data_IF_573140671772
#
_entry.id   IF_573140671772
#
_cell.length_a   1.000
_cell.length_b   1.000
_cell.length_c   1.000
_cell.angle_alpha   90.00
_cell.angle_beta   90.00
_cell.angle_gamma   90.00
#
_symmetry.space_group_name_H-M   'P 1'
#
loop_
_entity.id
_entity.type
_entity.pdbx_description
1 polymer ?
#
# COMPACT_ATOMS: atom_id res chain seq x y z
N UNK A 1 22.76 10.02 -34.22
CA UNK A 1 22.46 10.43 -32.59
C UNK A 1 21.89 9.25 -32.48
N UNK A 2 22.17 9.22 -31.08
CA UNK A 2 20.85 7.88 -29.86
C UNK A 2 19.65 8.82 -29.96
N UNK A 3 19.06 8.38 -30.79
CA UNK A 3 17.54 8.73 -30.20
C UNK A 3 17.23 8.17 -29.10
N UNK A 4 16.78 8.77 -27.62
CA UNK A 4 16.77 8.07 -26.55
C UNK A 4 14.75 8.83 -26.35
N UNK A 5 13.59 7.66 -26.75
CA UNK A 5 12.84 8.23 -26.65
C UNK A 5 12.00 7.47 -25.08
N UNK A 6 11.22 8.37 -24.92
CA UNK A 6 10.69 8.06 -23.39
C UNK A 6 9.53 6.65 -24.24
N UNK A 7 9.61 5.66 -22.93
CA UNK A 7 8.67 4.53 -23.57
C UNK A 7 7.32 4.52 -23.73
N UNK A 8 6.71 4.36 -24.66
CA UNK A 8 4.88 4.69 -25.02
C UNK A 8 4.44 4.03 -24.25
N UNK A 9 4.11 3.46 -23.45
CA UNK A 9 3.08 3.14 -22.22
C UNK A 9 3.58 3.89 -20.99
N UNK A 10 4.72 4.38 -20.78
CA UNK A 10 4.67 5.63 -19.63
C UNK A 10 4.49 7.06 -20.53
N UNK A 11 4.81 6.89 -21.38
CA UNK A 11 4.04 8.54 -22.22
C UNK A 11 2.71 8.66 -21.96
N UNK A 12 1.54 7.41 -22.09
CA UNK A 12 0.56 7.93 -21.92
C UNK A 12 -0.06 7.75 -20.64
N UNK A 13 1.26 7.81 -19.32
CA UNK A 13 0.67 8.53 -18.01
C UNK A 13 1.18 9.48 -17.67
N UNK A 14 2.65 9.74 -18.48
CA UNK A 14 3.00 11.15 -18.39
C UNK A 14 2.12 12.37 -18.82
N UNK A 15 1.72 11.92 -20.10
CA UNK A 15 0.98 12.89 -20.89
C UNK A 15 -0.40 13.31 -20.75
N UNK A 16 -0.94 12.28 -19.50
CA UNK A 16 -2.60 11.98 -18.93
C UNK A 16 -3.13 13.60 -18.56
N UNK A 17 -3.96 13.83 -19.01
CA UNK A 17 -4.69 15.31 -18.31
C UNK A 17 -4.99 15.37 -17.46
N UNK A 18 -4.79 14.75 -16.34
CA UNK A 18 -5.44 15.02 -14.82
C UNK A 18 -4.07 14.83 -14.35
N UNK A 19 -2.69 14.92 -14.94
CA UNK A 19 -1.56 15.24 -14.48
C UNK A 19 -1.29 16.81 -14.33
N UNK A 20 -1.42 17.50 -13.79
CA UNK A 20 -0.45 19.00 -13.50
C UNK A 20 0.60 19.21 -13.49
N UNK A 21 1.38 18.44 -12.64
CA UNK A 21 3.24 18.95 -11.91
C UNK A 21 3.56 17.66 -12.62
N UNK A 22 5.12 17.32 -12.91
CA UNK A 22 5.82 16.23 -12.71
C UNK A 22 6.83 16.53 -11.51
N UNK A 23 6.95 15.97 -10.78
CA UNK A 23 7.79 15.97 -10.02
C UNK A 23 9.27 14.77 -9.82
N UNK A 24 10.13 15.31 -10.62
CA UNK A 24 11.67 14.13 -10.83
C UNK A 24 11.77 13.89 -9.81
N UNK A 25 12.31 12.51 -9.19
CA UNK A 25 13.23 12.60 -8.17
C UNK A 25 14.56 12.37 -8.59
N UNK A 26 15.40 13.32 -8.23
CA UNK A 26 16.67 13.70 -9.18
C UNK A 26 17.47 13.57 -8.53
N UNK A 27 18.54 12.44 -8.12
CA UNK A 27 20.02 12.44 -7.09
C UNK A 27 21.11 13.20 -7.92
N UNK A 28 20.70 13.51 -8.96
CA UNK A 28 22.38 13.78 -9.81
C UNK A 28 22.98 13.00 -9.80
N UNK A 29 23.16 11.64 -10.24
CA UNK A 29 23.34 10.22 -10.93
C UNK A 29 23.02 10.56 -12.47
N UNK A 30 23.58 9.87 -13.38
CA UNK A 30 23.37 10.05 -14.71
C UNK A 30 22.10 9.21 -15.40
N UNK A 31 21.38 8.15 -14.51
CA UNK A 31 20.19 7.97 -15.16
C UNK A 31 19.00 9.01 -14.65
N UNK A 32 18.87 9.67 -13.73
CA UNK A 32 18.22 10.93 -13.16
C UNK A 32 18.60 12.08 -13.70
N UNK A 33 19.80 12.38 -14.14
CA UNK A 33 20.03 13.23 -15.07
C UNK A 33 19.67 13.45 -16.68
N UNK A 34 19.86 11.82 -17.19
CA UNK A 34 18.94 11.95 -18.26
C UNK A 34 17.80 12.12 -18.27
N UNK A 35 16.79 11.56 -17.39
CA UNK A 35 15.62 11.64 -17.27
C UNK A 35 15.26 12.56 -16.95
N UNK A 36 15.75 13.70 -16.35
CA UNK A 36 15.74 15.41 -16.11
C UNK A 36 15.79 16.24 -17.28
N UNK A 37 16.64 15.51 -18.28
CA UNK A 37 16.99 16.17 -20.12
C UNK A 37 15.91 15.90 -20.69
N UNK A 38 15.61 14.69 -21.00
CA UNK A 38 14.53 14.20 -21.76
C UNK A 38 13.28 14.87 -21.66
N UNK A 39 12.81 14.96 -20.66
CA UNK A 39 11.51 15.64 -19.36
C UNK A 39 11.49 17.09 -20.15
N UNK A 40 12.81 17.46 -19.81
CA UNK A 40 13.17 18.83 -19.75
C UNK A 40 12.48 19.36 -21.45
N UNK A 41 13.34 18.94 -22.67
CA UNK A 41 13.00 18.87 -23.92
C UNK A 41 11.66 18.40 -24.81
N UNK A 42 10.74 18.17 -23.31
CA UNK A 42 9.01 17.87 -24.57
C UNK A 42 8.54 18.97 -24.21
N UNK A 43 7.98 19.40 -25.48
CA UNK A 43 7.11 20.21 -26.16
C UNK A 43 5.92 20.28 -24.90
N UNK A 44 5.09 19.81 -24.85
CA UNK A 44 3.91 19.47 -23.64
C UNK A 44 4.08 19.73 -22.41
N UNK A 45 5.11 19.83 -21.71
CA UNK A 45 5.25 19.58 -20.24
C UNK A 45 4.38 20.47 -19.36
N UNK A 46 3.99 19.50 -18.71
CA UNK A 46 3.44 20.09 -17.61
C UNK A 46 4.40 21.24 -16.11
N UNK A 47 4.20 21.63 -15.32
CA UNK A 47 4.84 22.29 -14.24
C UNK A 47 5.79 20.56 -14.30
N UNK A 48 7.31 21.69 -13.52
CA UNK A 48 7.77 20.53 -13.25
C UNK A 48 8.70 21.08 -11.31
N UNK A 49 9.37 20.06 -10.70
CA UNK A 49 10.15 20.21 -9.94
C UNK A 49 11.16 19.20 -9.88
N UNK A 50 12.06 19.44 -9.73
CA UNK A 50 13.53 18.24 -9.56
C UNK A 50 13.48 18.06 -7.73
N UNK A 51 13.42 16.77 -7.30
CA UNK A 51 13.18 17.04 -5.85
C UNK A 51 14.48 15.88 -5.61
N UNK A 52 15.54 16.77 -4.95
CA UNK A 52 16.89 15.63 -4.16
C UNK A 52 16.23 15.24 -2.68
N UNK A 53 16.39 14.18 -2.26
CA UNK A 53 16.08 12.86 -1.00
C UNK A 53 17.61 12.99 -0.29
N UNK A 54 17.74 14.00 0.30
CA UNK A 54 19.44 13.76 1.03
C UNK A 54 19.19 12.91 2.25
N UNK A 55 20.13 11.40 2.44
CA UNK A 55 19.85 10.96 3.16
C UNK A 55 20.86 10.87 4.33
N UNK A 56 21.88 12.07 3.89
CA UNK A 56 22.85 12.23 4.96
C UNK A 56 24.19 11.67 5.51
N UNK A 57 24.19 10.18 4.53
CA UNK A 57 24.75 9.34 4.87
C UNK A 57 26.21 9.25 4.10
N UNK A 58 26.35 10.51 3.35
CA UNK A 58 27.45 10.69 2.53
C UNK A 58 28.45 12.01 2.99
N UNK A 59 29.79 11.95 3.10
CA UNK A 59 30.55 13.51 3.60
C UNK A 59 30.24 14.25 2.89
N UNK A 60 29.64 14.30 1.36
CA UNK A 60 30.11 15.14 0.38
C UNK A 60 28.52 15.44 0.14
N UNK A 61 27.35 15.00 0.38
CA UNK A 61 26.11 15.07 0.56
C UNK A 61 25.62 17.12 0.26
N UNK A 62 26.16 17.72 0.90
CA UNK A 62 25.92 19.18 0.56
C UNK A 62 27.14 19.54 -1.06
N UNK A 63 27.99 18.76 -1.24
CA UNK A 63 28.71 18.97 -2.37
C UNK A 63 27.65 18.68 -3.66
N UNK A 64 26.74 17.61 -3.55
CA UNK A 64 26.25 16.68 -4.57
C UNK A 64 24.88 17.60 -4.56
N UNK A 65 24.09 17.77 -3.40
CA UNK A 65 22.93 19.36 -3.37
C UNK A 65 23.19 20.08 -4.16
N UNK A 66 24.83 21.11 -3.88
CA UNK A 66 24.73 21.84 -4.98
C UNK A 66 24.87 21.67 -6.50
N UNK A 67 25.30 20.82 -6.68
CA UNK A 67 25.69 20.10 -8.22
C UNK A 67 24.22 20.04 -8.76
N UNK A 68 23.41 19.23 -8.08
CA UNK A 68 22.19 19.35 -8.30
C UNK A 68 21.23 20.47 -8.69
N UNK A 69 21.63 21.23 -7.39
CA UNK A 69 20.76 22.60 -8.19
C UNK A 69 21.56 23.40 -9.10
N UNK A 70 22.47 23.30 -9.17
CA UNK A 70 23.50 24.12 -10.90
C UNK A 70 22.59 23.17 -12.12
N UNK A 71 22.62 22.19 -12.04
CA UNK A 71 21.88 21.39 -13.44
C UNK A 71 20.46 21.81 -13.29
N UNK A 72 19.83 21.82 -12.11
CA UNK A 72 18.86 22.43 -12.43
C UNK A 72 18.19 23.73 -12.54
N UNK A 73 19.18 24.72 -12.49
CA UNK A 73 19.61 26.24 -12.84
C UNK A 73 19.75 26.45 -14.36
N UNK A 74 20.56 25.55 -14.99
CA UNK A 74 21.40 25.63 -16.12
C UNK A 74 19.74 25.15 -17.16
N UNK A 75 18.69 23.89 -16.33
CA UNK A 75 17.84 23.71 -17.63
C UNK A 75 16.15 24.83 -16.85
N UNK A 76 16.42 25.67 -16.53
CA UNK A 76 15.89 26.72 -15.20
C UNK A 76 14.33 25.41 -15.21
N UNK A 77 14.69 25.08 -14.18
CA UNK A 77 13.21 23.79 -13.49
C UNK A 77 13.78 24.05 -12.06
N UNK A 78 12.66 24.47 -11.61
CA UNK A 78 12.67 24.72 -9.76
C UNK A 78 13.32 23.39 -9.06
N UNK A 79 13.94 23.21 -8.21
CA UNK A 79 14.49 22.88 -7.64
C UNK A 79 14.46 22.42 -6.04
N UNK A 80 14.24 21.14 -4.83
CA UNK A 80 14.17 21.29 -3.97
C UNK A 80 14.75 20.49 -3.34
N UNK A 81 15.61 20.02 -2.07
CA UNK A 81 16.23 19.26 -1.20
C UNK A 81 15.58 19.18 0.23
N UNK A 82 15.70 17.63 0.76
CA UNK A 82 14.82 17.32 1.71
C UNK A 82 15.92 16.28 2.29
N UNK A 83 16.13 16.88 3.88
CA UNK A 83 16.50 15.84 4.20
C UNK A 83 16.25 14.91 5.07
N UNK A 84 16.28 13.43 4.88
CA UNK A 84 15.74 12.33 5.56
C UNK A 84 16.62 11.54 6.55
N UNK A 85 16.24 11.41 7.75
CA UNK A 85 16.89 10.32 8.55
C UNK A 85 16.79 8.86 8.24
N UNK A 86 17.93 8.09 8.27
CA UNK A 86 17.56 6.75 7.62
C UNK A 86 17.46 6.02 9.50
N UNK A 87 16.82 4.97 9.76
CA UNK A 87 16.62 4.34 10.97
C UNK A 87 17.69 3.54 10.82
N UNK A 88 18.52 3.68 11.90
CA UNK A 88 19.80 2.57 11.81
C UNK A 88 19.21 0.94 12.34
N UNK A 89 18.10 0.69 11.86
CA UNK A 89 17.62 -0.71 12.73
C UNK A 89 17.29 -1.59 11.48
N UNK A 90 17.33 -2.76 11.13
CA UNK A 90 17.66 -3.55 9.51
C UNK A 90 18.24 -3.20 8.53
N UNK A 91 17.85 -3.76 6.91
CA UNK A 91 19.06 -3.37 6.22
C UNK A 91 18.65 -1.55 5.86
N UNK A 92 20.08 -1.40 5.25
CA UNK A 92 20.10 0.02 5.01
C UNK A 92 19.75 0.93 4.10
N UNK A 93 19.59 -0.49 2.94
CA UNK A 93 19.22 0.10 2.03
C UNK A 93 17.64 0.03 2.01
N UNK A 94 16.60 -1.06 2.18
CA UNK A 94 15.59 -1.13 2.40
C UNK A 94 14.94 0.39 3.22
N UNK A 95 15.33 0.44 4.40
CA UNK A 95 15.19 1.73 5.17
C UNK A 95 15.75 3.26 4.48
N UNK A 96 16.65 3.51 4.10
CA UNK A 96 16.94 4.37 3.21
C UNK A 96 16.00 4.51 1.94
N UNK A 97 15.15 3.49 1.36
CA UNK A 97 14.32 3.39 0.32
C UNK A 97 13.01 3.74 1.02
N UNK A 98 12.70 2.99 2.18
CA UNK A 98 11.44 3.94 3.16
C UNK A 98 11.32 4.90 2.93
N UNK A 99 12.14 4.93 3.48
CA UNK A 99 12.02 6.80 3.92
C UNK A 99 12.20 7.86 2.74
N UNK A 100 13.04 7.24 1.71
CA UNK A 100 12.89 8.06 0.73
C UNK A 100 11.21 8.30 -0.73
N UNK A 101 10.63 7.20 -0.19
CA UNK A 101 8.91 7.33 -0.45
C UNK A 101 8.43 7.77 0.24
N UNK A 102 8.75 7.88 1.81
CA UNK A 102 7.78 8.27 2.64
C UNK A 102 8.25 10.02 1.95
N UNK A 103 9.42 10.92 2.21
CA UNK A 103 9.37 12.25 2.02
C UNK A 103 8.93 12.39 0.51
N UNK A 104 8.97 11.98 -0.50
CA UNK A 104 8.34 11.74 -1.53
C UNK A 104 6.74 11.86 -1.48
N UNK A 105 5.91 11.20 -0.47
CA UNK A 105 4.87 11.46 -0.81
C UNK A 105 4.28 12.75 0.18
N UNK A 106 5.38 13.19 0.84
CA UNK A 106 5.10 14.48 2.10
C UNK A 106 4.86 15.62 0.85
N UNK A 107 5.60 15.60 0.14
CA UNK A 107 5.66 16.48 -1.13
C UNK A 107 4.63 16.67 -2.24
N UNK A 108 4.34 15.34 -2.61
CA UNK A 108 2.97 15.32 -3.50
C UNK A 108 1.79 15.41 -3.74
N UNK A 109 1.03 16.31 -4.14
CA UNK A 109 -0.08 16.08 -4.03
C UNK A 109 -0.91 15.69 -5.10
N UNK A 110 -2.27 15.87 -4.91
CA UNK A 110 -3.37 15.09 -5.84
C UNK A 110 -2.98 15.90 -7.19
N UNK A 111 -3.13 14.90 -8.20
CA UNK A 111 -2.63 15.14 -9.78
C UNK A 111 -1.15 14.95 -9.91
N UNK A 112 -0.21 15.29 -9.04
CA UNK A 112 1.12 15.06 -9.37
C UNK A 112 1.67 13.74 -9.92
N UNK A 113 2.34 13.89 -10.50
CA UNK A 113 3.12 12.45 -10.95
C UNK A 113 4.70 12.54 -10.63
N UNK A 114 4.95 11.48 -9.70
CA UNK A 114 6.67 11.33 -9.51
C UNK A 114 7.21 10.76 -10.47
N UNK A 115 8.53 11.40 -11.25
CA UNK A 115 8.80 10.40 -12.15
C UNK A 115 10.14 10.26 -11.68
N UNK A 116 10.58 8.54 -12.21
CA UNK A 116 12.23 8.62 -11.52
C UNK A 116 13.04 7.42 -12.95
N UNK A 117 13.94 7.86 -12.25
CA UNK A 117 14.94 7.25 -13.91
C UNK A 117 15.30 5.54 -13.44
N UNK A 118 14.61 4.93 -13.20
CA UNK A 118 14.76 3.30 -13.72
C UNK A 118 14.84 3.22 -14.40
N UNK A 119 15.77 2.29 -15.16
CA UNK A 119 16.39 1.46 -16.07
C UNK A 119 16.20 0.23 -16.35
N UNK A 120 16.40 -0.40 -17.66
CA UNK A 120 16.22 -1.95 -18.00
C UNK A 120 17.24 -2.83 -16.78
N UNK A 121 18.19 -1.90 -16.60
CA UNK A 121 19.35 -3.19 -15.78
C UNK A 121 18.70 -3.21 -14.21
N UNK A 122 17.59 -2.18 -13.93
CA UNK A 122 17.01 -2.28 -12.40
C UNK A 122 16.06 -3.51 -12.54
N UNK A 123 15.27 -3.28 -13.82
CA UNK A 123 13.96 -4.34 -13.71
C UNK A 123 15.34 -5.84 -13.65
N UNK A 124 15.79 -5.96 -14.01
CA UNK A 124 16.91 -7.35 -13.85
C UNK A 124 16.76 -7.73 -12.70
N UNK A 125 17.75 -6.55 -12.04
CA UNK A 125 18.32 -6.49 -10.35
C UNK A 125 17.44 -6.90 -9.99
N UNK A 126 15.78 -6.68 -9.90
CA UNK A 126 14.93 -6.29 -9.14
C UNK A 126 14.57 -7.78 -9.09
N UNK A 127 13.93 -8.02 -10.42
CA UNK A 127 13.69 -9.62 -10.72
C UNK A 127 14.66 -10.96 -10.55
N UNK A 128 15.75 -10.72 -10.29
CA UNK A 128 17.05 -11.48 -9.67
C UNK A 128 16.71 -11.63 -8.33
N UNK A 129 16.66 -10.41 -7.47
CA UNK A 129 16.79 -10.37 -6.10
C UNK A 129 15.32 -10.90 -5.42
N UNK A 130 14.32 -10.36 -6.27
CA UNK A 130 13.35 -11.25 -6.11
C UNK A 130 13.03 -13.04 -5.66
N UNK A 131 13.43 -13.10 -6.95
CA UNK A 131 13.86 -14.68 -7.18
C UNK A 131 14.77 -15.27 -6.07
N UNK A 132 15.97 -14.93 -5.72
CA UNK A 132 16.72 -15.22 -4.83
C UNK A 132 16.28 -15.34 -2.89
N UNK A 133 15.09 -14.01 -3.11
CA UNK A 133 14.66 -14.04 -1.73
C UNK A 133 13.40 -14.84 -1.33
N UNK A 134 13.40 -15.53 -2.69
CA UNK A 134 11.73 -16.83 -2.91
C UNK A 134 10.69 -15.83 -3.07
N UNK A 135 10.47 -15.20 -3.44
CA UNK A 135 9.36 -13.96 -3.46
C UNK A 135 8.03 -15.00 -3.81
N UNK A 136 7.18 -14.77 -2.94
CA UNK A 136 5.68 -15.72 -2.99
C UNK A 136 4.58 -15.20 -4.29
N UNK A 137 5.44 -14.06 -4.71
CA UNK A 137 3.98 -13.72 -5.99
C UNK A 137 4.49 -14.19 -6.81
N UNK A 138 3.46 -15.06 -7.43
CA UNK A 138 3.95 -16.03 -8.97
C UNK A 138 4.78 -14.98 -9.89
N UNK A 139 5.68 -15.97 -10.37
CA UNK A 139 6.86 -15.79 -11.48
C UNK A 139 7.64 -14.21 -10.84
N UNK A 140 8.47 -14.11 -12.04
CA UNK A 140 9.85 -12.82 -12.26
C UNK A 140 8.60 -11.45 -11.97
N UNK A 141 8.96 -11.00 -10.32
CA UNK A 141 8.64 -9.78 -10.32
C UNK A 141 9.70 -8.50 -10.22
N UNK A 142 9.03 -7.86 -11.49
CA UNK A 142 10.32 -6.80 -11.72
C UNK A 142 9.89 -5.38 -11.23
N UNK A 143 9.96 -4.12 -11.62
CA UNK A 143 9.86 -2.71 -10.77
C UNK A 143 8.52 -2.58 -11.81
N UNK A 144 7.37 -2.16 -11.51
CA UNK A 144 6.44 -1.90 -12.70
C UNK A 144 6.80 -0.42 -12.88
N UNK A 145 5.74 -0.14 -14.07
CA UNK A 145 6.23 1.15 -15.00
C UNK A 145 5.27 2.12 -14.05
N UNK A 146 4.42 2.22 -13.66
CA UNK A 146 3.45 2.86 -13.35
C UNK A 146 2.80 2.06 -11.94
N UNK A 147 2.51 3.12 -10.92
CA UNK A 147 1.87 2.39 -9.75
C UNK A 147 1.21 3.74 -8.55
N UNK A 148 0.15 3.63 -8.09
CA UNK A 148 -0.33 4.45 -7.34
C UNK A 148 1.04 4.63 -6.10
N UNK A 149 0.87 5.99 -5.17
CA UNK A 149 1.83 6.43 -3.70
C UNK A 149 0.76 7.10 -3.42
N UNK A 150 0.03 7.23 -2.65
CA UNK A 150 -1.42 7.88 -1.79
C UNK A 150 -2.08 8.17 -2.61
N UNK A 151 -2.49 9.65 -2.87
CA UNK A 151 -3.03 10.35 -3.91
C UNK A 151 -2.53 10.92 -5.48
N UNK A 152 -1.55 10.22 -5.35
CA UNK A 152 -0.57 10.44 -6.67
C UNK A 152 -0.32 9.59 -7.03
N UNK A 153 0.12 9.52 -8.52
CA UNK A 153 1.11 8.31 -8.96
C UNK A 153 2.56 8.67 -9.33
N UNK A 154 3.95 7.09 -9.55
CA UNK A 154 4.63 7.05 -9.95
C UNK A 154 4.33 6.90 -11.20
N UNK A 155 5.48 7.12 -12.33
CA UNK A 155 5.80 6.71 -13.69
C UNK A 155 7.72 6.54 -13.57
N UNK A 156 7.98 5.62 -14.49
CA UNK A 156 8.92 5.37 -14.77
C UNK A 156 9.85 5.00 -16.12
N UNK A 157 9.47 6.50 -17.30
CA UNK A 157 9.92 6.62 -18.34
C UNK A 157 10.94 5.36 -19.17
N UNK A 158 12.16 5.42 -18.57
CA UNK A 158 13.12 4.62 -18.87
C UNK A 158 13.90 3.21 -18.28
N UNK A 159 12.43 2.71 -18.13
CA UNK A 159 12.30 1.23 -17.58
C UNK A 159 12.45 0.38 -18.46
N UNK A 160 12.53 0.36 -20.12
CA UNK A 160 12.58 -0.63 -21.45
C UNK A 160 13.75 0.04 -21.94
N UNK A 161 15.00 1.30 -21.06
CA UNK A 161 16.01 1.88 -22.01
C UNK A 161 17.49 0.51 -20.94
N UNK A 162 18.22 -0.02 -21.72
CA UNK A 162 19.49 -0.05 -21.40
C UNK A 162 20.00 1.01 -20.97
N UNK A 163 21.10 0.54 -19.62
CA UNK A 163 21.59 1.56 -18.86
C UNK A 163 22.62 1.70 -19.87
N UNK A 164 23.29 1.23 -20.88
CA UNK A 164 24.55 1.34 -22.15
C UNK A 164 23.89 2.86 -22.96
N UNK A 165 22.82 2.50 -23.16
CA UNK A 165 22.27 4.06 -23.94
C UNK A 165 22.12 4.88 -23.15
N UNK A 166 21.33 4.89 -22.14
CA UNK A 166 21.30 5.78 -21.44
C UNK A 166 23.09 7.02 -21.18
N UNK A 167 24.02 5.85 -21.03
CA UNK A 167 25.28 6.61 -20.96
C UNK A 167 25.39 7.07 -22.32
N UNK A 168 25.07 6.48 -23.20
CA UNK A 168 25.52 7.19 -24.87
C UNK A 168 24.71 8.25 -25.15
N UNK A 169 23.56 8.44 -24.93
CA UNK A 169 22.65 9.97 -24.72
C UNK A 169 23.47 10.58 -23.47
N UNK A 170 23.75 10.73 -23.11
CA UNK A 170 24.61 11.56 -21.37
C UNK A 170 26.06 12.26 -22.18
N UNK A 171 26.68 11.12 -22.83
CA UNK A 171 27.83 11.39 -23.17
C UNK A 171 27.64 12.54 -24.60
N UNK A 172 26.64 12.06 -25.61
CA UNK A 172 26.03 13.07 -26.71
C UNK A 172 25.65 14.46 -26.45
N UNK A 173 24.60 14.03 -25.48
CA UNK A 173 24.47 15.80 -24.52
C UNK A 173 25.53 16.12 -23.79
N UNK A 174 26.42 16.16 -23.64
CA UNK A 174 27.57 16.73 -22.95
C UNK A 174 26.80 16.90 -21.29
N UNK A 175 25.96 16.00 -20.89
CA UNK A 175 25.55 16.01 -19.37
C UNK A 175 26.80 16.08 -18.36
N UNK A 176 26.64 16.61 -17.64
CA UNK A 176 28.02 16.15 -15.99
C UNK A 176 26.90 15.10 -15.37
N UNK A 177 27.15 14.19 -14.18
CA UNK A 177 26.43 13.70 -13.46
C UNK A 177 27.43 13.39 -12.40
N UNK A 178 27.07 12.96 -10.82
CA UNK A 178 27.92 12.63 -9.66
C UNK A 178 27.54 11.01 -10.15
N UNK A 179 29.06 10.57 -9.96
CA UNK A 179 29.32 9.13 -9.84
C UNK A 179 29.55 8.83 -8.38
N UNK A 180 28.82 7.94 -7.30
CA UNK A 180 28.35 7.98 -6.36
C UNK A 180 29.41 6.64 -5.76
N UNK A 181 30.53 6.66 -4.93
CA UNK A 181 31.24 5.71 -4.85
C UNK A 181 31.20 4.29 -4.17
N UNK A 182 30.04 4.62 -3.54
CA UNK A 182 29.34 3.65 -2.73
C UNK A 182 28.94 2.13 -3.86
N UNK A 183 28.51 2.99 -5.22
CA UNK A 183 27.98 1.71 -6.26
C UNK A 183 28.99 0.64 -6.50
N UNK A 184 29.96 1.21 -6.40
CA UNK A 184 31.24 0.62 -6.49
C UNK A 184 31.45 -1.10 -5.66
N UNK A 185 31.41 -0.65 -4.25
CA UNK A 185 31.30 -1.21 -3.36
C UNK A 185 30.15 -2.53 -3.33
N UNK A 186 30.48 -4.01 -3.53
CA UNK A 186 29.47 -5.20 -3.22
C UNK A 186 29.01 -5.53 -1.79
N UNK A 187 29.26 -4.48 -1.01
CA UNK A 187 27.66 -4.54 0.51
C UNK A 187 26.99 -5.00 0.07
N UNK A 188 25.97 -4.51 -0.52
CA UNK A 188 24.77 -4.48 -0.95
C UNK A 188 24.07 -5.21 -1.97
N UNK A 189 23.41 -6.59 -1.56
CA UNK A 189 23.11 -7.41 -2.40
C UNK A 189 23.15 -6.69 -4.06
N UNK A 190 22.04 -5.74 -3.84
CA UNK A 190 21.47 -5.20 -5.40
C UNK A 190 23.14 -4.95 -6.04
N UNK A 191 24.49 -4.44 -5.77
CA UNK A 191 25.56 -4.05 -5.91
C UNK A 191 25.92 -4.74 -6.61
N UNK A 192 26.05 -6.63 -5.60
CA UNK A 192 26.71 -7.50 -5.69
C UNK A 192 26.37 -8.35 -6.71
N UNK A 193 25.29 -7.98 -7.78
CA UNK A 193 24.45 -8.75 -8.61
C UNK A 193 24.74 -7.77 -9.48
N UNK A 194 25.01 -6.33 -9.59
CA UNK A 194 25.25 -4.99 -10.78
C UNK A 194 26.86 -5.56 -11.24
N UNK A 195 27.54 -5.47 -10.15
CA UNK A 195 29.04 -5.80 -10.56
C UNK A 195 29.44 -6.51 -10.82
N UNK A 196 29.24 -8.02 -10.42
CA UNK A 196 29.65 -9.39 -10.18
C UNK A 196 29.07 -10.25 -11.41
N UNK A 197 27.74 -10.33 -11.15
CA UNK A 197 27.29 -11.82 -11.19
C UNK A 197 26.32 -11.05 -12.62
N UNK A 198 26.17 -9.73 -13.19
CA UNK A 198 24.90 -9.35 -14.07
C UNK A 198 26.12 -9.58 -15.16
N UNK A 199 27.52 -9.06 -15.54
CA UNK A 199 28.71 -8.86 -16.09
C UNK A 199 28.90 -10.78 -16.60
N UNK A 200 28.88 -11.61 -16.05
CA UNK A 200 28.97 -13.21 -16.33
C UNK A 200 27.93 -14.02 -17.07
N UNK A 201 26.58 -13.26 -16.40
CA UNK A 201 25.62 -13.56 -16.80
C UNK A 201 25.47 -13.06 -19.00
N UNK A 202 25.65 -11.95 -18.44
CA UNK A 202 25.44 -10.83 -20.34
C UNK A 202 26.54 -11.66 -20.98
N UNK A 203 27.91 -12.21 -20.55
CA UNK A 203 29.03 -12.14 -21.18
C UNK A 203 28.81 -14.34 -21.95
N UNK A 204 28.25 -14.76 -20.88
CA UNK A 204 27.51 -16.10 -21.30
C UNK A 204 26.51 -16.16 -22.15
N UNK A 205 25.53 -15.29 -21.74
CA UNK A 205 23.73 -15.19 -22.05
C UNK A 205 23.73 -13.64 -22.63
N UNK A 206 24.12 -13.19 -24.05
CA UNK A 206 23.79 -11.91 -24.47
C UNK A 206 22.13 -11.01 -24.45
N UNK A 207 21.43 -12.75 -24.59
CA UNK A 207 20.16 -12.10 -25.20
C UNK A 207 19.30 -12.21 -23.29
N UNK A 208 20.32 -11.98 -22.16
CA UNK A 208 19.14 -12.70 -20.94
C UNK A 208 18.96 -11.08 -21.21
N UNK A 209 18.87 -9.84 -21.12
CA UNK A 209 17.89 -8.87 -20.80
C UNK A 209 16.59 -8.90 -22.04
N UNK A 210 17.11 -9.30 -22.95
CA UNK A 210 15.45 -9.57 -23.46
C UNK A 210 14.77 -10.59 -23.58
N UNK A 211 15.31 -11.74 -22.85
CA UNK A 211 14.42 -12.75 -22.32
C UNK A 211 13.92 -12.91 -20.90
N UNK A 212 14.71 -12.03 -20.17
CA UNK A 212 13.86 -11.20 -18.93
C UNK A 212 12.90 -10.65 -18.69
N UNK A 213 12.86 -9.73 -19.44
CA UNK A 213 11.70 -8.51 -20.44
C UNK A 213 10.63 -9.17 -20.49
N UNK A 214 10.57 -10.10 -21.31
CA UNK A 214 9.90 -11.27 -21.99
C UNK A 214 8.99 -11.97 -21.01
N UNK A 215 10.03 -12.48 -19.76
CA UNK A 215 9.35 -13.21 -18.31
C UNK A 215 8.48 -12.39 -18.05
N UNK A 216 8.93 -10.94 -17.92
CA UNK A 216 8.60 -9.68 -17.22
C UNK A 216 7.01 -10.00 -17.49
N UNK A 217 6.67 -9.36 -18.77
CA UNK A 217 6.07 -9.33 -19.29
C UNK A 217 4.76 -10.15 -19.90
N UNK A 218 5.16 -11.73 -19.79
CA UNK A 218 4.53 -12.80 -19.52
C UNK A 218 3.85 -12.72 -18.19
N UNK A 219 4.60 -12.36 -17.02
CA UNK A 219 4.44 -12.70 -15.66
C UNK A 219 3.05 -11.34 -15.41
N UNK A 220 3.19 -10.33 -15.65
CA UNK A 220 2.36 -9.09 -15.88
C UNK A 220 0.75 -10.06 -15.98
N UNK A 221 1.02 -10.29 -17.75
CA UNK A 221 -0.05 -10.79 -18.27
C UNK A 221 -1.12 -11.69 -17.33
N UNK A 222 -0.25 -13.25 -16.92
CA UNK A 222 -0.59 -13.98 -15.87
C UNK A 222 -1.24 -13.29 -14.47
N UNK A 223 -1.06 -12.40 -13.75
CA UNK A 223 -0.98 -11.77 -12.95
C UNK A 223 -2.37 -10.32 -13.16
N UNK A 224 -2.54 -9.96 -14.28
CA UNK A 224 -3.88 -9.32 -14.75
C UNK A 224 -5.10 -10.87 -14.68
N UNK A 225 -4.64 -11.76 -15.38
CA UNK A 225 -5.53 -13.16 -15.21
C UNK A 225 -5.80 -13.52 -13.81
N UNK A 226 -5.15 -13.83 -13.22
CA UNK A 226 -5.41 -14.32 -11.78
C UNK A 226 -5.84 -13.52 -10.94
N UNK A 227 -5.98 -11.68 -10.95
CA UNK A 227 -6.80 -10.94 -10.43
C UNK A 227 -8.48 -10.80 -10.86
N UNK A 228 -8.51 -11.52 -12.61
CA UNK A 228 -9.98 -11.37 -13.41
C UNK A 228 -10.41 -12.47 -12.63
N UNK A 229 -9.49 -13.91 -12.49
CA UNK A 229 -10.12 -14.83 -11.84
C UNK A 229 -10.68 -14.72 -10.61
N UNK A 230 -9.81 -14.07 -9.96
CA UNK A 230 -10.36 -13.84 -8.56
C UNK A 230 -11.61 -13.27 -7.94
N UNK A 231 -11.50 -11.94 -8.82
CA UNK A 231 -12.69 -11.19 -9.46
C UNK A 231 -13.93 -11.92 -9.38
N UNK A 232 -14.22 -12.47 -10.63
CA UNK A 232 -15.08 -13.70 -11.02
C UNK A 232 -15.24 -14.56 -9.99
N UNK A 233 -14.46 -15.17 -9.05
CA UNK A 233 -14.44 -15.96 -7.50
C UNK A 233 -15.32 -15.27 -6.59
N UNK A 234 -15.06 -14.32 -6.40
CA UNK A 234 -15.54 -13.03 -5.17
C UNK A 234 -17.03 -13.09 -5.71
N UNK A 235 -17.19 -12.60 -7.15
CA UNK A 235 -18.80 -12.64 -7.16
C UNK A 235 -19.28 -13.97 -7.09
N UNK A 236 -18.86 -14.87 -7.83
CA UNK A 236 -19.35 -15.92 -7.58
C UNK A 236 -19.89 -16.50 -5.85
N UNK A 237 -19.49 -16.69 -5.22
CA UNK A 237 -19.79 -16.19 -3.53
C UNK A 237 -20.09 -15.36 -2.75
N UNK A 238 -20.29 -14.17 -3.54
CA UNK A 238 -21.14 -13.11 -2.99
C UNK A 238 -22.63 -13.81 -2.98
N UNK A 239 -23.54 -13.76 -1.76
CA UNK A 239 -24.79 -13.94 -1.10
C UNK A 239 -25.00 -12.64 -0.67
N UNK A 240 -26.65 -12.36 -0.01
CA UNK A 240 -26.95 -11.33 0.42
C UNK A 240 -26.55 -11.37 2.28
N UNK A 241 -25.28 -11.78 2.48
CA UNK A 241 -24.53 -11.59 3.32
C UNK A 241 -23.37 -11.20 3.41
N UNK A 242 -22.43 -10.32 4.29
CA UNK A 242 -21.35 -9.49 3.81
C UNK A 242 -20.10 -10.77 4.25
N UNK A 243 -19.41 -10.39 4.23
CA UNK A 243 -18.02 -11.54 4.32
C UNK A 243 -18.20 -12.74 3.19
N UNK A 244 -16.96 -13.62 3.31
CA UNK A 244 -17.15 -14.83 2.25
C UNK A 244 -17.21 -16.06 3.32
N UNK A 245 -18.02 -16.73 2.89
CA UNK A 245 -17.91 -18.43 3.60
C UNK A 245 -16.88 -18.94 3.48
N UNK A 246 -16.57 -19.49 4.30
CA UNK A 246 -15.12 -20.71 4.73
C UNK A 246 -15.72 -21.67 3.80
N UNK A 247 -16.97 -22.36 3.48
CA UNK A 247 -16.95 -23.81 3.07
C UNK A 247 -16.94 -23.31 1.89
N UNK A 248 -17.19 -22.04 0.82
CA UNK A 248 -17.69 -21.96 -0.38
C UNK A 248 -15.91 -21.51 -0.91
N UNK A 249 -14.62 -21.03 0.36
CA UNK A 249 -13.65 -20.67 -0.09
C UNK A 249 -13.11 -22.41 -0.11
N UNK A 250 -13.33 -23.46 0.65
CA UNK A 250 -12.71 -24.58 0.77
C UNK A 250 -12.98 -25.18 -0.23
N UNK A 251 -14.26 -25.07 -1.23
CA UNK A 251 -14.45 -25.47 -2.03
C UNK A 251 -14.12 -25.15 -3.59
N UNK A 252 -13.92 -23.96 -3.69
CA UNK A 252 -12.77 -23.26 -4.61
C UNK A 252 -11.71 -23.68 -4.79
N UNK A 253 -10.71 -24.58 -3.74
CA UNK A 253 -9.16 -25.27 -3.75
C UNK A 253 -8.79 -24.42 -3.32
N UNK A 254 -7.95 -24.58 -2.72
CA UNK A 254 -6.46 -23.76 -1.53
C UNK A 254 -5.70 -23.11 -2.79
N UNK A 255 -5.31 -23.06 -3.71
CA UNK A 255 -4.67 -22.19 -4.79
C UNK A 255 -5.31 -21.09 -5.16
N UNK A 256 -7.16 -21.29 -5.72
CA UNK A 256 -8.00 -19.95 -6.07
C UNK A 256 -8.23 -19.59 -4.56
N UNK A 257 -8.46 -20.27 -3.62
CA UNK A 257 -8.94 -19.46 -2.14
C UNK A 257 -7.87 -18.35 -1.52
N UNK A 258 -6.45 -18.81 -1.95
CA UNK A 258 -5.17 -18.02 -1.60
C UNK A 258 -5.06 -16.85 -2.84
N UNK A 259 -5.45 -17.19 -3.88
CA UNK A 259 -5.70 -16.24 -4.90
C UNK A 259 -6.45 -14.96 -4.86
N UNK A 260 -7.68 -15.25 -4.80
CA UNK A 260 -8.96 -14.46 -3.87
C UNK A 260 -8.42 -13.36 -2.51
N UNK A 261 -8.18 -14.43 -1.98
CA UNK A 261 -7.32 -13.27 -0.38
C UNK A 261 -6.15 -12.25 -1.00
N UNK A 262 -5.61 -12.52 -1.54
CA UNK A 262 -4.03 -12.03 -2.10
C UNK A 262 -4.50 -10.89 -2.78
N UNK A 263 -5.48 -11.10 -3.59
CA UNK A 263 -5.90 -10.09 -4.41
C UNK A 263 -6.66 -9.13 -3.46
N UNK A 264 -7.98 -9.07 -2.74
CA UNK A 264 -8.55 -8.39 -2.15
C UNK A 264 -7.63 -7.82 -1.15
N UNK A 265 -6.53 -8.29 -0.45
CA UNK A 265 -5.24 -7.28 0.26
C UNK A 265 -4.54 -6.19 -0.70
N UNK A 266 -4.03 -6.99 -2.01
CA UNK A 266 -3.58 -6.24 -2.92
C UNK A 266 -4.85 -4.96 -3.38
N UNK A 267 -5.94 -5.28 -3.23
CA UNK A 267 -7.19 -4.21 -3.99
C UNK A 267 -7.54 -3.11 -2.67
N UNK A 268 -6.97 -3.47 -1.72
CA UNK A 268 -7.20 -2.21 -0.43
C UNK A 268 -5.46 -1.70 -0.04
N UNK A 269 -4.57 -2.30 -0.99
CA UNK A 269 -3.40 -1.78 -0.94
C UNK A 269 -2.25 -2.05 0.35
N UNK A 270 -2.69 -3.05 0.46
CA UNK A 270 -2.38 -3.81 2.04
C UNK A 270 -0.98 -4.78 1.70
N UNK A 271 -0.05 -4.62 2.34
CA UNK A 271 1.34 -5.06 2.39
C UNK A 271 0.64 -6.81 2.15
N UNK A 272 1.30 -7.77 0.78
CA UNK A 272 0.68 -9.26 1.17
C UNK A 272 2.07 -9.78 2.77
N UNK A 273 0.88 -10.63 3.11
CA UNK A 273 1.93 -11.39 3.98
C UNK A 273 2.41 -12.19 3.12
N UNK A 274 3.25 -13.51 3.55
CA UNK A 274 3.72 -14.58 3.61
C UNK A 274 3.15 -15.56 3.14
N UNK A 275 3.09 -16.11 2.23
CA UNK A 275 1.96 -17.28 1.48
C UNK A 275 1.89 -18.64 2.79
N UNK A 276 2.86 -18.66 3.28
CA UNK A 276 2.83 -19.39 4.80
C UNK A 276 2.19 -19.46 5.74
N UNK A 277 2.51 -18.02 6.16
CA UNK A 277 1.57 -16.92 7.07
C UNK A 277 -0.53 -17.22 6.59
N UNK A 278 -0.49 -16.56 5.63
CA UNK A 278 -1.49 -16.63 5.12
C UNK A 278 -2.43 -17.93 5.11
N UNK A 279 -1.71 -18.48 4.58
CA UNK A 279 -2.20 -20.18 4.37
C UNK A 279 -2.57 -20.94 6.28
N UNK A 280 -1.86 -20.99 6.75
CA UNK A 280 -1.78 -21.13 7.76
C UNK A 280 -2.86 -20.67 8.18
N UNK A 281 -3.17 -19.46 8.22
CA UNK A 281 -4.34 -18.38 9.07
C UNK A 281 -5.32 -19.16 8.53
N UNK A 282 -5.98 -19.31 6.93
CA UNK A 282 -6.72 -19.93 6.12
C UNK A 282 -6.74 -20.88 6.79
N UNK A 283 -6.23 -21.88 6.92
CA UNK A 283 -6.53 -23.47 7.54
C UNK A 283 -7.01 -23.39 9.49
N UNK A 284 -6.35 -22.39 10.31
CA UNK A 284 -6.89 -22.33 11.14
C UNK A 284 -8.04 -22.13 11.28
N UNK A 285 -8.32 -20.83 10.73
CA UNK A 285 -10.22 -20.45 10.26
C UNK A 285 -11.06 -21.57 10.15
N UNK A 286 -10.76 -22.58 9.02
CA UNK A 286 -11.41 -23.61 8.67
C UNK A 286 -11.47 -24.67 9.80
N UNK A 287 -10.18 -24.94 10.34
CA UNK A 287 -10.40 -26.06 11.34
C UNK A 287 -11.24 -25.51 12.79
N UNK A 288 -11.38 -24.37 13.26
CA UNK A 288 -11.75 -23.98 14.30
C UNK A 288 -12.95 -24.38 15.00
N UNK A 289 -13.17 -24.42 16.12
CA UNK A 289 -14.49 -24.94 16.55
C UNK A 289 -15.56 -23.96 16.48
N UNK A 290 -16.94 -23.60 16.58
CA UNK A 290 -17.88 -23.05 16.14
C UNK A 290 -17.82 -21.27 17.16
N UNK A 291 -17.67 -21.90 18.04
CA UNK A 291 -17.53 -20.61 19.29
C UNK A 291 -15.83 -19.84 18.86
N UNK A 292 -14.81 -20.35 18.57
CA UNK A 292 -13.52 -20.03 18.15
C UNK A 292 -13.39 -18.92 16.96
N UNK A 293 -12.66 -17.31 17.35
CA UNK A 293 -12.75 -16.56 16.38
C UNK A 293 -11.14 -16.31 16.11
N UNK A 294 -10.80 -17.07 15.54
CA UNK A 294 -9.15 -17.23 14.82
C UNK A 294 -8.70 -15.85 13.91
N UNK A 295 -8.06 -15.00 13.51
CA UNK A 295 -8.08 -14.30 13.14
C UNK A 295 -6.34 -13.95 12.44
N UNK A 296 -5.87 -13.24 11.26
CA UNK A 296 -5.01 -13.41 10.69
C UNK A 296 -4.51 -11.75 10.66
N UNK A 297 -3.49 -10.96 11.42
CA UNK A 297 -3.08 -9.63 11.23
C UNK A 297 -2.45 -9.59 10.67
N UNK A 298 -2.61 -8.84 10.15
CA UNK A 298 -2.03 -7.61 9.09
C UNK A 298 -1.73 -6.35 8.99
N UNK A 299 -0.92 -5.48 8.10
CA UNK A 299 -0.45 -4.16 8.60
C UNK A 299 -2.09 -2.90 8.30
N UNK A 300 -2.49 -3.11 9.49
CA UNK A 300 -3.83 -1.83 9.23
C UNK A 300 -4.53 -2.72 8.76
N UNK A 301 -5.04 -3.85 9.15
CA UNK A 301 -6.02 -5.08 8.55
C UNK A 301 -6.53 -6.11 8.82
N UNK A 302 -7.04 -6.63 9.56
CA UNK A 302 -7.06 -8.19 10.05
C UNK A 302 -8.27 -9.56 9.04
N UNK A 303 -7.94 -10.32 9.19
CA UNK A 303 -8.97 -11.42 8.42
C UNK A 303 -9.40 -12.18 9.57
N UNK A 304 -10.88 -11.82 10.10
CA UNK A 304 -11.61 -12.41 11.20
C UNK A 304 -12.57 -13.73 10.68
N UNK A 305 -12.71 -14.42 11.51
CA UNK A 305 -13.70 -15.00 11.35
C UNK A 305 -15.22 -14.90 12.44
N UNK A 306 -16.32 -15.37 11.56
CA UNK A 306 -17.42 -15.15 12.58
C UNK A 306 -18.09 -16.08 11.47
N UNK A 307 -19.30 -17.29 12.59
CA UNK A 307 -20.74 -17.93 11.63
C UNK A 307 -20.62 -18.20 10.81
N UNK A 308 -19.09 -19.17 10.42
CA UNK A 308 -18.66 -19.60 9.19
C UNK A 308 -17.69 -19.04 8.15
N UNK A 309 -17.91 -17.49 8.24
CA UNK A 309 -17.89 -16.71 7.07
C UNK A 309 -16.01 -15.97 7.55
N UNK A 310 -15.29 -15.18 6.58
CA UNK A 310 -14.03 -15.23 6.76
C UNK A 310 -14.86 -13.40 6.19
N UNK A 311 -14.22 -12.21 7.37
CA UNK A 311 -14.17 -10.65 6.72
C UNK A 311 -12.91 -10.10 6.97
N UNK A 312 -12.46 -9.52 5.95
CA UNK A 312 -11.65 -8.58 5.91
C UNK A 312 -11.95 -7.11 6.26
N UNK A 313 -11.22 -6.99 7.39
CA UNK A 313 -11.72 -5.72 8.43
C UNK A 313 -10.31 -4.74 8.48
N UNK A 314 -10.43 -3.52 8.70
CA UNK A 314 -9.35 -2.20 8.75
C UNK A 314 -9.15 -2.18 10.21
N UNK A 315 -8.27 -2.39 11.01
CA UNK A 315 -7.59 -2.86 12.34
C UNK A 315 -7.94 -1.02 12.56
N UNK A 316 -9.05 -0.57 13.62
CA UNK A 316 -9.78 0.36 14.17
C UNK A 316 -8.88 0.94 15.41
N UNK A 317 -8.45 1.31 16.03
CA UNK A 317 -7.90 1.72 17.46
C UNK A 317 -9.58 2.06 18.12
N UNK A 318 -9.83 1.61 19.46
CA UNK A 318 -11.22 1.87 20.19
C UNK A 318 -10.51 3.02 20.49
N UNK A 319 -11.45 4.19 20.31
CA UNK A 319 -10.98 5.72 21.15
C UNK A 319 -11.71 5.02 22.08
N UNK A 320 -11.84 5.59 23.27
CA UNK A 320 -12.29 5.48 24.32
C UNK A 320 -13.19 7.04 24.42
N UNK A 321 -14.27 7.03 24.19
CA UNK A 321 -14.88 8.40 24.11
C UNK A 321 -15.64 8.55 25.80
N UNK A 322 -15.65 9.99 26.35
CA UNK A 322 -15.71 9.73 27.36
C UNK A 322 -17.60 9.86 27.00
N UNK A 323 -18.59 9.79 28.57
CA UNK A 323 -20.16 10.03 28.06
C UNK A 323 -20.63 10.91 27.70
N UNK A 324 -21.51 10.52 26.95
CA UNK A 324 -22.26 11.84 26.35
C UNK A 324 -23.94 11.69 26.62
N UNK A 325 -24.04 13.21 27.37
CA UNK A 325 -25.73 13.09 27.76
C UNK A 325 -26.04 13.41 26.45
N UNK A 326 -27.52 12.43 26.24
CA UNK A 326 -28.19 12.46 25.09
C UNK A 326 -29.29 13.49 25.66
N UNK A 327 -28.96 14.85 24.80
CA UNK A 327 -30.16 15.70 24.71
C UNK A 327 -31.77 15.17 24.48
N UNK A 328 -32.32 15.86 25.32
CA UNK A 328 -34.12 15.96 25.39
C UNK A 328 -34.33 15.59 24.04
N UNK A 329 -34.06 16.94 23.66
CA UNK A 329 -34.45 17.16 22.12
C UNK A 329 -33.98 16.72 20.49
N UNK A 330 -32.96 16.35 20.67
CA UNK A 330 -32.16 15.35 19.85
C UNK A 330 -32.63 14.22 19.78
N UNK A 331 -32.97 14.18 18.23
CA UNK A 331 -33.02 12.75 17.62
C UNK A 331 -32.40 11.76 17.53
N UNK A 332 -31.26 12.65 16.97
CA UNK A 332 -30.30 11.60 16.60
C UNK A 332 -28.62 12.13 17.32
N UNK A 333 -27.93 11.19 17.33
CA UNK A 333 -26.38 11.63 17.57
C UNK A 333 -25.47 10.76 16.93
N UNK A 334 -24.44 11.82 16.31
CA UNK A 334 -23.38 11.09 15.82
C UNK A 334 -22.26 11.20 16.51
N UNK A 335 -21.25 9.66 16.69
CA UNK A 335 -20.49 9.66 17.59
C UNK A 335 -19.37 9.10 16.84
N UNK A 336 -18.44 9.45 16.86
CA UNK A 336 -17.19 8.57 16.25
C UNK A 336 -17.64 7.86 14.66
N UNK A 337 -18.27 8.19 13.84
CA UNK A 337 -18.78 7.74 12.79
C UNK A 337 -20.19 6.74 13.01
N UNK A 338 -20.80 6.42 14.16
CA UNK A 338 -21.81 6.00 14.02
C UNK A 338 -22.66 6.91 14.71
N UNK A 339 -23.78 7.00 13.87
CA UNK A 339 -25.31 7.03 14.16
C UNK A 339 -26.10 6.77 14.49
N UNK A 340 -26.24 7.13 16.49
CA UNK A 340 -27.55 6.18 16.63
C UNK A 340 -28.75 7.65 16.66
N UNK A 341 -30.28 6.83 16.49
CA UNK A 341 -31.37 7.60 16.21
C UNK A 341 -32.31 6.85 17.08
N UNK A 342 -32.95 7.82 18.01
CA UNK A 342 -34.45 7.78 18.49
C UNK A 342 -36.11 8.22 18.04
N UNK A 343 -36.55 7.13 17.77
CA UNK A 343 -38.12 7.16 17.53
C UNK A 343 -38.81 7.00 18.52
N UNK A 344 -39.96 7.85 18.47
CA UNK A 344 -40.95 7.39 19.38
C UNK A 344 -41.91 6.04 18.94
N UNK A 345 -42.01 5.13 19.98
CA UNK A 345 -42.57 3.94 19.42
C UNK A 345 -44.16 3.54 20.29
N UNK A 346 -45.31 2.80 20.28
CA UNK A 346 -46.25 3.02 21.26
C UNK A 346 -46.09 1.51 21.93
N UNK A 347 -45.09 1.17 22.13
CA UNK A 347 -45.24 -0.14 22.75
C UNK A 347 -43.29 -0.55 22.87
N UNK A 348 -42.63 -1.61 23.75
CA UNK A 348 -41.61 -1.86 23.82
C UNK A 348 -40.41 -1.08 23.41
N UNK A 349 -40.35 0.50 23.88
CA UNK A 349 -39.29 1.05 24.60
C UNK A 349 -39.11 1.68 25.08
N UNK A 350 -38.42 2.66 25.58
CA UNK A 350 -37.95 3.10 26.85
C UNK A 350 -39.10 3.87 27.48
N UNK A 351 -39.24 4.41 28.31
CA UNK A 351 -40.24 5.06 29.50
C UNK A 351 -39.51 6.68 29.25
N UNK A 352 -40.27 7.41 28.39
CA UNK A 352 -40.18 9.11 28.21
C UNK A 352 -39.55 9.40 29.28
N UNK A 353 -40.03 9.25 30.67
CA UNK A 353 -39.57 9.99 31.92
C UNK A 353 -37.95 9.61 32.88
N UNK A 354 -37.59 8.81 31.76
CA UNK A 354 -36.00 8.40 32.15
C UNK A 354 -35.09 9.47 32.53
N UNK A 355 -35.38 10.74 32.30
CA UNK A 355 -34.87 11.61 32.28
C UNK A 355 -33.79 11.99 31.61
N UNK A 356 -32.25 12.06 31.95
CA UNK A 356 -31.35 12.78 30.33
C UNK A 356 -30.77 11.49 30.75
N UNK A 357 -30.70 10.37 29.49
CA UNK A 357 -30.04 9.31 29.71
C UNK A 357 -28.37 9.43 29.13
N UNK A 358 -27.33 8.70 29.23
CA UNK A 358 -26.02 8.72 28.83
C UNK A 358 -25.94 8.11 27.85
N UNK A 359 -24.95 8.12 26.74
CA UNK A 359 -23.97 6.81 25.55
C UNK A 359 -22.84 6.59 26.22
N UNK A 360 -22.45 5.91 26.42
CA UNK A 360 -21.02 5.21 26.30
C UNK A 360 -20.56 4.07 25.90
N UNK A 361 -19.73 3.85 26.16
CA UNK A 361 -18.84 2.57 25.60
C UNK A 361 -19.01 1.26 26.06
N UNK A 362 -19.31 0.25 26.09
CA UNK A 362 -19.78 -0.95 26.85
C UNK A 362 -18.68 -1.52 27.82
N UNK A 363 -18.74 -1.47 29.00
CA UNK A 363 -18.06 -2.05 29.80
C UNK A 363 -17.47 -3.43 29.77
N UNK A 364 -16.34 -4.38 29.97
CA UNK A 364 -16.42 -6.14 29.73
C UNK A 364 -17.54 -6.07 31.59
N UNK A 365 -18.41 -7.48 30.81
CA UNK A 365 -18.74 -7.75 32.37
C UNK A 365 -20.11 -7.41 32.96
N UNK A 366 -20.54 -6.06 31.95
CA UNK A 366 -21.76 -5.29 32.32
C UNK A 366 -23.24 -6.13 31.77
N UNK A 367 -24.09 -6.12 32.61
CA UNK A 367 -25.68 -6.86 33.05
C UNK A 367 -26.51 -5.46 32.61
N UNK A 368 -27.29 -6.12 32.26
CA UNK A 368 -29.15 -4.86 31.74
C UNK A 368 -29.99 -5.96 32.56
N UNK A 369 -30.22 -5.47 33.24
CA UNK A 369 -31.74 -5.56 34.24
C UNK A 369 -33.14 -5.44 33.19
N UNK A 370 -33.78 -6.18 33.01
CA UNK A 370 -35.06 -6.32 32.25
C UNK A 370 -36.21 -7.08 33.03
N UNK A 371 -36.46 -8.33 32.80
CA UNK A 371 -37.01 -9.20 33.22
C UNK A 371 -36.18 -10.15 34.34
N UNK A 372 -35.23 -10.24 34.11
CA UNK A 372 -34.11 -11.01 34.28
C UNK A 372 -32.58 -10.35 33.84
N UNK A 373 -31.69 -10.66 35.16
CA UNK A 373 -29.87 -10.26 34.83
C UNK A 373 -29.56 -10.92 33.66
N UNK A 374 -29.12 -10.37 32.43
CA UNK A 374 -28.74 -11.09 31.47
C UNK A 374 -27.39 -10.25 31.40
N UNK A 375 -26.01 -11.22 30.79
CA UNK A 375 -25.17 -10.26 30.32
C UNK A 375 -25.09 -9.98 28.89
N UNK A 376 -24.66 -9.12 28.99
CA UNK A 376 -24.98 -8.08 27.82
C UNK A 376 -24.16 -8.93 26.26
N UNK A 377 -23.35 -9.57 26.50
CA UNK A 377 -22.26 -10.48 25.36
C UNK A 377 -23.48 -11.51 25.14
N UNK A 378 -23.99 -11.96 26.24
CA UNK A 378 -25.12 -13.00 25.84
C UNK A 378 -25.87 -12.94 24.83
N UNK A 379 -26.61 -11.46 25.08
CA UNK A 379 -27.85 -10.87 24.37
C UNK A 379 -27.08 -10.54 23.06
N UNK A 380 -26.04 -10.14 23.29
CA UNK A 380 -25.03 -9.94 21.76
C UNK A 380 -25.06 -10.84 21.02
N UNK A 381 -24.42 -11.99 21.34
CA UNK A 381 -24.28 -13.13 20.82
C UNK A 381 -25.80 -14.10 19.90
N UNK A 382 -26.33 -14.02 21.13
CA UNK A 382 -27.74 -14.49 20.65
C UNK A 382 -28.10 -13.91 19.17
N UNK A 383 -28.39 -12.24 19.31
CA UNK A 383 -28.43 -11.28 18.22
C UNK A 383 -27.39 -11.33 17.48
N UNK A 384 -26.52 -12.40 17.37
CA UNK A 384 -25.22 -12.46 16.26
C UNK A 384 -24.37 -11.03 15.71
N UNK A 385 -24.30 -10.42 16.76
CA UNK A 385 -23.24 -9.62 16.82
C UNK A 385 -21.82 -9.87 16.73
N UNK A 386 -21.02 -9.54 15.75
CA UNK A 386 -19.89 -10.23 15.88
C UNK A 386 -18.74 -9.48 17.10
N UNK A 387 -18.03 -10.86 17.70
CA UNK A 387 -16.99 -10.12 18.88
C UNK A 387 -16.39 -8.85 18.58
N UNK A 388 -16.01 -8.20 17.48
CA UNK A 388 -15.09 -7.15 17.31
C UNK A 388 -15.91 -6.01 16.87
N UNK A 389 -17.04 -6.20 17.12
CA UNK A 389 -18.37 -4.89 16.96
C UNK A 389 -18.77 -4.83 18.65
N UNK A 390 -19.13 -5.98 19.44
CA UNK A 390 -19.43 -5.65 20.61
C UNK A 390 -18.45 -5.16 21.55
N UNK A 391 -16.75 -4.74 21.59
CA UNK A 391 -16.27 -4.04 22.28
C UNK A 391 -16.79 -2.53 21.84
N UNK A 392 -17.65 -1.96 20.80
CA UNK A 392 -17.24 -0.62 20.16
C UNK A 392 -19.17 -0.35 20.24
N UNK A 393 -19.77 -1.27 21.07
CA UNK A 393 -21.05 -0.51 20.64
C UNK A 393 -21.35 0.08 21.86
N UNK A 394 -21.92 1.33 21.68
CA UNK A 394 -22.69 2.15 22.97
C UNK A 394 -23.74 1.30 23.35
N UNK A 395 -23.65 2.24 24.97
CA UNK A 395 -25.09 1.70 25.59
C UNK A 395 -25.39 2.64 26.09
N UNK A 396 -26.93 2.66 26.48
CA UNK A 396 -27.56 3.66 27.33
C UNK A 396 -27.90 3.38 28.12
N UNK A 397 -27.17 4.47 29.43
CA UNK A 397 -27.59 4.47 30.87
C UNK A 397 -27.72 5.50 31.27
N UNK A 398 -29.32 5.45 32.62
CA UNK A 398 -29.43 6.33 33.42
C UNK A 398 -29.26 5.87 35.14
N UNK A 399 -28.88 6.62 35.19
CA UNK A 399 -28.35 6.77 36.86
C UNK A 399 -27.43 5.11 37.47
N UNK A 400 -26.17 5.32 36.51
CA UNK A 400 -26.02 4.00 36.51
C UNK A 400 -26.52 3.06 36.40
N UNK A 401 -27.16 2.69 36.27
CA UNK A 401 -27.96 1.68 35.43
C UNK A 401 -28.03 1.38 33.68
N UNK A 402 -27.43 0.21 33.07
CA UNK A 402 -27.70 0.23 31.94
C UNK A 402 -28.90 0.03 31.03
N UNK A 403 -30.17 0.68 30.43
CA UNK A 403 -31.39 0.89 30.33
C UNK A 403 -31.43 0.10 28.89
N UNK A 404 -30.30 -0.02 28.25
CA UNK A 404 -30.58 -0.46 26.36
C UNK A 404 -29.48 -0.75 26.04
N UNK A 405 -29.26 -0.94 24.81
CA UNK A 405 -28.18 -1.21 23.65
C UNK A 405 -29.36 -0.88 22.48
N UNK A 406 -28.93 0.72 22.05
CA UNK A 406 -29.01 1.41 20.66
C UNK A 406 -29.20 0.38 19.52
#
# INVERSE_FOLDING_TARGET
>A
MANLDLDQEASAVLFSADIKRWVVGFSGGMDSTVLLHLLVNQADRPEMLALYIDHGLQAESETWTLHCADICQQFQIPFASIAVTVAASGSGETNARESRYQAFQNVLKRHDLLVLGHHLDDQLETAFLNLLRGSEVPGLTGIPRARRLGDAMVCRPLLGTARTTIKSYALEQNLSWIEDPSNALDLADRNFLRNRVMPLLVSRFPDIRSKVLTGLHRDVQARQLLHQLARQDLQSLQDDRSGISLQALKMLGEARAMNLLRTQLSDKGVALPSGKHLRQGLADMQGAEPDKSPLINLKGYQYRRFKGRIYLLKTVTIVDWQPIEWPKDAQALDIEGIRITRDKVDSGGLPMHLGTPQLRLKQPGEVILRDQRRKINDILREASVPSWIRSRLPVLVSKDQLIAIP
#
